data_IF_018896195420
#
_entry.id   IF_018896195420
#
_cell.length_a   1.000
_cell.length_b   1.000
_cell.length_c   1.000
_cell.angle_alpha   90.00
_cell.angle_beta   90.00
_cell.angle_gamma   90.00
#
_symmetry.space_group_name_H-M   'P 1'
#
loop_
_entity.id
_entity.type
_entity.pdbx_description
1 polymer ?
#
# COMPACT_ATOMS: atom_id res chain seq x y z
N UNK A 1 -5.45 23.31 19.60
CA UNK A 1 -5.36 21.80 20.83
C UNK A 1 -5.15 21.25 19.31
N UNK A 2 -4.20 20.43 19.25
CA UNK A 2 -4.61 19.18 18.14
C UNK A 2 -4.36 18.25 18.89
N UNK A 3 -6.33 17.53 18.70
CA UNK A 3 -6.50 16.31 19.28
C UNK A 3 -5.70 15.35 18.53
N UNK A 4 -4.80 14.99 19.46
CA UNK A 4 -4.15 13.38 18.81
C UNK A 4 -5.05 12.69 18.95
N UNK A 5 -6.06 11.97 17.91
CA UNK A 5 -6.52 11.16 17.52
C UNK A 5 -5.81 10.05 18.49
N UNK A 6 -7.08 9.06 19.80
CA UNK A 6 -6.19 8.42 20.46
C UNK A 6 -5.85 6.95 18.89
N UNK A 7 -4.69 6.46 19.03
CA UNK A 7 -4.96 5.51 18.32
C UNK A 7 -5.30 4.36 19.27
N UNK A 8 -6.64 3.74 18.82
CA UNK A 8 -7.13 2.65 19.05
C UNK A 8 -6.18 2.06 18.39
N UNK A 9 -5.20 0.78 19.40
CA UNK A 9 -4.86 -0.16 18.84
C UNK A 9 -5.54 -1.28 17.97
N UNK A 10 -5.69 -1.30 16.90
CA UNK A 10 -6.05 -2.12 15.40
C UNK A 10 -5.37 -3.14 15.89
N UNK A 11 -6.68 -4.03 16.60
CA UNK A 11 -6.24 -5.56 16.42
C UNK A 11 -5.83 -5.62 15.10
N UNK A 12 -4.61 -6.98 15.49
CA UNK A 12 -4.23 -7.47 14.22
C UNK A 12 -5.20 -7.62 12.85
N UNK A 13 -5.69 -7.03 12.30
CA UNK A 13 -6.35 -7.20 10.87
C UNK A 13 -5.63 -7.80 10.09
N UNK A 14 -4.34 -7.60 9.93
CA UNK A 14 -3.24 -7.31 8.40
C UNK A 14 -3.27 -8.56 7.92
N UNK A 15 -3.50 -9.84 8.47
CA UNK A 15 -3.69 -11.01 7.99
C UNK A 15 -5.00 -11.61 7.17
N UNK A 16 -6.21 -11.40 8.43
CA UNK A 16 -7.70 -11.52 7.54
C UNK A 16 -7.91 -10.82 6.76
N UNK A 17 -7.48 -9.15 6.91
CA UNK A 17 -8.18 -8.16 5.89
C UNK A 17 -7.79 -8.24 4.73
N UNK A 18 -5.87 -8.68 4.33
CA UNK A 18 -5.25 -8.71 3.27
C UNK A 18 -5.75 -10.38 2.97
N UNK A 19 -6.06 -11.18 3.09
CA UNK A 19 -6.46 -12.64 2.84
C UNK A 19 -8.14 -12.19 2.13
N UNK A 20 -9.08 -11.35 2.59
CA UNK A 20 -10.43 -11.42 1.92
C UNK A 20 -9.79 -10.03 0.91
N UNK A 21 -8.68 -9.20 0.79
CA UNK A 21 -8.43 -8.60 -0.51
C UNK A 21 -8.38 -8.57 -1.89
N UNK A 22 -8.71 -8.13 -2.90
CA UNK A 22 -8.54 -8.75 -4.06
C UNK A 22 -7.18 -8.51 -4.51
N UNK A 23 -6.27 -9.31 -5.51
CA UNK A 23 -4.94 -8.85 -5.96
C UNK A 23 -4.97 -7.24 -6.77
N UNK A 24 -3.90 -6.48 -6.48
CA UNK A 24 -3.96 -5.38 -7.08
C UNK A 24 -4.59 -4.69 -6.47
N UNK A 25 -5.66 -4.64 -5.48
CA UNK A 25 -6.46 -3.33 -5.01
C UNK A 25 -5.92 -3.27 -3.74
N UNK A 26 -5.72 -1.31 -3.45
CA UNK A 26 -5.85 -1.16 -3.13
C UNK A 26 -7.32 -1.32 -1.43
N UNK A 27 -6.87 -1.40 -0.17
CA UNK A 27 -7.87 -1.68 0.86
C UNK A 27 -7.74 -0.26 2.03
N UNK A 28 -8.83 0.32 2.16
CA UNK A 28 -8.32 1.44 3.38
C UNK A 28 -7.91 0.77 4.56
N UNK A 29 -7.07 0.98 5.29
CA UNK A 29 -6.58 0.28 6.75
C UNK A 29 -7.07 1.24 7.88
N UNK A 30 -6.10 2.13 7.46
CA UNK A 30 -7.36 3.59 8.63
C UNK A 30 -6.66 4.93 7.43
N UNK A 31 -7.13 6.00 8.20
CA UNK A 31 -7.14 7.22 7.71
C UNK A 31 -6.12 7.63 6.88
N UNK A 32 -6.32 7.76 5.70
CA UNK A 32 -4.84 8.03 5.15
C UNK A 32 -3.25 7.35 4.80
N UNK A 33 -4.23 5.40 5.39
CA UNK A 33 -3.29 4.31 5.02
C UNK A 33 -4.00 3.44 4.23
N UNK A 34 -3.61 3.26 3.14
CA UNK A 34 -4.02 2.20 2.40
C UNK A 34 -3.12 0.70 2.00
N UNK A 35 -3.45 -0.75 2.30
CA UNK A 35 -3.23 -1.52 2.36
C UNK A 35 -2.90 -2.17 0.32
N UNK A 36 -1.99 -2.83 0.19
CA UNK A 36 -2.50 -3.60 -1.44
C UNK A 36 -1.46 -4.69 -1.25
N UNK A 37 -2.67 -5.87 -1.59
CA UNK A 37 -2.45 -7.18 -1.69
C UNK A 37 -1.79 -7.18 -3.34
N UNK A 38 -0.28 -7.86 -2.84
CA UNK A 38 0.30 -8.60 -3.52
C UNK A 38 -0.07 -9.76 -4.28
N UNK A 39 1.24 -10.35 -4.86
CA UNK A 39 1.28 -11.59 -5.52
C UNK A 39 1.29 -12.85 -4.33
N UNK A 40 1.53 -13.99 -4.43
CA UNK A 40 1.37 -15.05 -3.46
C UNK A 40 2.76 -15.31 -3.85
N UNK A 41 3.73 -15.45 -3.30
CA UNK A 41 4.66 -16.29 -2.85
C UNK A 41 5.26 -17.06 -1.75
N UNK A 42 5.25 -18.54 -1.61
CA UNK A 42 5.39 -19.69 -0.59
C UNK A 42 4.89 -19.33 -0.17
N UNK A 43 3.32 -19.22 -0.50
CA UNK A 43 1.96 -19.63 0.38
C UNK A 43 1.73 -18.02 0.96
N UNK A 44 2.19 -17.02 1.38
CA UNK A 44 1.82 -16.02 2.05
C UNK A 44 2.20 -14.82 0.74
N UNK A 45 0.76 -13.65 0.83
CA UNK A 45 0.55 -12.83 -0.38
C UNK A 45 1.39 -11.80 0.35
N UNK A 46 2.65 -11.14 -0.54
CA UNK A 46 2.94 -9.52 -0.63
C UNK A 46 2.62 -8.78 -0.10
N UNK A 47 2.91 -7.63 0.60
CA UNK A 47 1.76 -6.53 1.24
C UNK A 47 2.85 -5.28 1.05
N UNK A 48 1.81 -4.69 0.02
CA UNK A 48 2.23 -3.60 -0.09
C UNK A 48 1.60 -2.20 0.71
N UNK A 49 1.51 -0.57 1.11
CA UNK A 49 0.95 0.40 1.33
C UNK A 49 0.98 1.49 0.50
N UNK A 50 0.18 2.08 1.18
CA UNK A 50 0.40 3.21 0.42
C UNK A 50 -0.33 4.59 1.52
N UNK A 51 0.59 5.62 1.51
CA UNK A 51 0.26 6.29 2.78
C UNK A 51 -0.10 7.94 2.21
N UNK A 52 -1.02 8.79 2.24
CA UNK A 52 -1.68 9.46 1.89
C UNK A 52 -1.02 10.62 2.65
N UNK A 53 -0.30 12.37 2.52
CA UNK A 53 0.48 13.02 3.20
C UNK A 53 -0.90 14.00 3.33
N UNK A 54 -0.99 15.11 4.34
CA UNK A 54 -2.14 15.46 4.83
C UNK A 54 -2.21 16.50 3.99
N UNK A 55 -2.06 17.20 3.01
CA UNK A 55 -2.20 18.05 1.35
C UNK A 55 -3.07 17.12 0.54
N UNK A 56 -3.72 16.00 0.98
CA UNK A 56 -4.59 14.41 0.10
C UNK A 56 -4.10 15.01 -1.32
N UNK A 57 -2.86 15.11 -1.69
CA UNK A 57 -2.63 14.95 -3.29
C UNK A 57 -1.30 14.02 -3.07
N UNK A 58 -0.30 13.90 -1.97
CA UNK A 58 0.89 13.63 -2.55
C UNK A 58 0.72 12.30 -1.80
N UNK A 59 1.62 11.53 -2.03
CA UNK A 59 1.59 10.08 -1.59
C UNK A 59 3.22 9.80 -1.64
N UNK A 60 3.30 8.16 -0.53
CA UNK A 60 4.08 7.70 -0.47
C UNK A 60 4.03 6.34 -0.60
N UNK A 61 4.60 5.49 -1.56
CA UNK A 61 4.31 4.10 -1.37
C UNK A 61 5.56 3.29 -1.15
N UNK A 62 5.06 1.89 0.02
CA UNK A 62 6.29 1.36 0.66
C UNK A 62 5.66 -0.32 0.03
N UNK A 63 6.74 -1.17 -1.08
CA UNK A 63 6.94 -2.04 -1.17
C UNK A 63 5.56 -2.00 -2.07
N UNK A 64 5.19 -1.37 -3.08
CA UNK A 64 4.22 -1.37 -3.88
C UNK A 64 4.93 -1.36 -5.47
N UNK A 65 5.59 -2.71 -5.78
CA UNK A 65 6.70 -2.66 -6.59
C UNK A 65 6.23 -3.46 -8.09
N UNK A 66 5.05 -4.76 -7.46
CA UNK A 66 5.12 -5.83 -8.37
C UNK A 66 4.09 -4.94 -9.71
N UNK A 67 4.09 -6.25 -10.25
CA UNK A 67 3.24 -5.99 -11.55
C UNK A 67 1.60 -5.74 -11.26
N UNK A 68 1.39 -7.00 -10.82
CA UNK A 68 -0.07 -6.58 -9.95
C UNK A 68 -0.14 -5.47 -9.38
N UNK A 69 0.39 -5.03 -8.79
CA UNK A 69 0.02 -3.57 -8.54
C UNK A 69 0.17 -2.21 -9.69
N UNK A 70 0.57 -2.18 -10.72
CA UNK A 70 0.51 -1.45 -11.42
C UNK A 70 -0.41 -0.45 -12.02
N UNK A 71 -1.38 -1.13 -12.12
CA UNK A 71 -2.69 -0.96 -12.68
C UNK A 71 -3.58 0.04 -11.45
N UNK A 72 -3.44 -0.48 -10.12
CA UNK A 72 -3.75 0.52 -9.36
C UNK A 72 -2.96 1.97 -8.77
N UNK A 73 -1.22 1.51 -9.24
CA UNK A 73 -0.51 3.08 -9.24
C UNK A 73 -1.47 4.24 -10.35
N UNK A 74 -0.52 3.81 -11.13
CA UNK A 74 -1.81 4.38 -12.72
C UNK A 74 -2.76 4.73 -12.30
N UNK A 75 -3.37 3.73 -11.57
CA UNK A 75 -5.38 4.75 -11.29
C UNK A 75 -4.98 5.80 -10.42
N UNK A 76 -3.79 5.65 -9.14
CA UNK A 76 -3.74 6.62 -8.19
C UNK A 76 -3.50 8.46 -9.00
N UNK A 77 -2.48 7.85 -10.13
CA UNK A 77 -1.81 9.06 -10.73
C UNK A 77 -3.26 9.52 -11.94
N UNK A 78 -3.88 9.19 -12.32
CA UNK A 78 -5.26 9.49 -13.07
C UNK A 78 -5.97 10.22 -11.75
N UNK A 79 -6.26 10.05 -10.88
CA UNK A 79 -7.35 10.25 -9.87
C UNK A 79 -6.51 11.86 -9.10
N UNK A 80 -5.31 12.02 -9.97
CA UNK A 80 -4.41 13.28 -9.30
C UNK A 80 -3.82 13.11 -8.40
N UNK A 81 -2.94 11.45 -7.48
CA UNK A 81 -2.67 11.66 -6.42
C UNK A 81 -1.22 11.46 -7.31
N UNK A 82 -0.04 12.40 -6.43
CA UNK A 82 1.29 12.95 -6.64
C UNK A 82 2.27 12.09 -5.79
N UNK A 83 2.51 10.76 -6.54
CA UNK A 83 3.61 10.01 -5.69
C UNK A 83 5.29 10.39 -5.71
N UNK A 84 5.37 10.65 -4.28
CA UNK A 84 6.60 11.21 -4.08
C UNK A 84 7.67 10.29 -3.65
N UNK A 85 7.97 9.27 -3.99
CA UNK A 85 8.46 7.92 -3.26
C UNK A 85 8.13 7.17 -3.27
N UNK A 86 8.92 5.87 -3.58
CA UNK A 86 8.49 4.43 -3.32
C UNK A 86 9.66 4.21 -2.42
N UNK A 87 9.42 3.28 -1.29
CA UNK A 87 10.36 2.89 -0.13
C UNK A 87 10.75 1.81 -0.31
N UNK A 88 11.74 0.45 -0.58
CA UNK A 88 11.55 -0.66 -0.54
C UNK A 88 12.48 -1.37 0.60
N UNK A 89 11.17 -2.13 1.70
CA UNK A 89 12.19 -2.36 2.57
C UNK A 89 13.16 -3.78 2.54
N UNK A 90 13.46 -4.50 1.78
CA UNK A 90 14.19 -5.50 1.21
C UNK A 90 14.64 -5.65 -0.08
N UNK A 91 15.34 -6.55 -0.04
CA UNK A 91 15.99 -7.00 -1.30
C UNK A 91 14.86 -8.30 -1.87
N UNK A 92 13.98 -8.61 -0.66
CA UNK A 92 13.53 -9.75 -1.40
C UNK A 92 12.62 -9.23 -2.58
N UNK A 93 11.75 -7.58 -1.89
CA UNK A 93 10.68 -7.12 -2.86
C UNK A 93 11.26 -6.61 -3.73
N UNK A 94 13.02 -6.28 -3.62
CA UNK A 94 13.53 -5.21 -4.96
C UNK A 94 12.96 -6.88 -6.17
N UNK A 95 13.25 -7.98 -5.67
CA UNK A 95 13.56 -8.83 -6.81
C UNK A 95 12.21 -9.40 -8.02
N UNK A 96 10.97 -8.84 -6.86
CA UNK A 96 9.82 -8.89 -7.25
C UNK A 96 8.87 -7.81 -8.07
N UNK A 97 10.04 -6.57 -8.11
CA UNK A 97 9.83 -4.93 -8.61
C UNK A 97 10.05 -5.77 -9.98
N UNK A 98 8.74 -4.96 -11.06
CA UNK A 98 8.49 -5.02 -12.37
C UNK A 98 9.40 -4.38 -13.03
N UNK A 99 9.98 -4.31 -13.83
CA UNK A 99 10.69 -2.96 -14.72
C UNK A 99 9.96 -3.03 -16.04
N UNK A 100 9.03 -1.75 -16.20
CA UNK A 100 8.77 -1.40 -17.17
C UNK A 100 9.43 -0.14 -17.95
#
# INVERSE_FOLDING_TARGET
>A
MKTVDKMEVIHSQTAEFIEQGETGKFLKLIPDTFVIKGEKENGVFNQGYAIRHLNRRDMLLIDVVEKSSKEAVKKLVEEGYIIKGILITCDAVLKSAYAD
#
